data_IF_467186000753
#
_entry.id   IF_467186000753
#
_cell.length_a   1.000
_cell.length_b   1.000
_cell.length_c   1.000
_cell.angle_alpha   90.00
_cell.angle_beta   90.00
_cell.angle_gamma   90.00
#
_symmetry.space_group_name_H-M   'P 1'
#
loop_
_entity.id
_entity.type
_entity.pdbx_description
1 polymer ?
#
# COMPACT_ATOMS: atom_id res chain seq x y z
N UNK A 1 -31.85 33.06 13.64
CA UNK A 1 -31.51 32.40 14.74
C UNK A 1 -32.98 31.20 14.51
N UNK A 2 -32.54 30.08 14.19
CA UNK A 2 -33.47 28.95 14.35
C UNK A 2 -33.12 27.53 14.39
N UNK A 3 -32.97 27.48 15.86
CA UNK A 3 -33.76 25.87 16.06
C UNK A 3 -33.59 24.71 14.90
N UNK A 4 -32.13 24.32 15.80
CA UNK A 4 -31.82 22.45 16.54
C UNK A 4 -30.80 22.31 17.58
N UNK A 5 -31.00 23.03 19.49
CA UNK A 5 -30.05 22.66 19.94
C UNK A 5 -30.16 21.11 19.91
N UNK A 6 -29.03 20.66 20.47
CA UNK A 6 -28.97 19.60 22.07
C UNK A 6 -29.88 18.33 21.89
N UNK A 7 -29.98 17.46 21.27
CA UNK A 7 -30.17 16.10 21.88
C UNK A 7 -29.36 15.11 21.99
N UNK A 8 -28.63 14.44 23.06
CA UNK A 8 -28.65 13.00 23.18
C UNK A 8 -26.85 13.11 24.99
N UNK A 9 -27.43 13.93 25.60
CA UNK A 9 -27.38 13.77 26.76
C UNK A 9 -28.20 13.16 27.64
N UNK A 10 -27.69 11.81 28.36
CA UNK A 10 -28.11 10.98 29.87
C UNK A 10 -29.43 10.81 29.61
N UNK A 11 -29.85 9.65 29.12
CA UNK A 11 -30.91 8.76 30.18
C UNK A 11 -30.24 7.71 30.81
N UNK A 12 -29.89 7.73 32.14
CA UNK A 12 -29.94 6.52 33.60
C UNK A 12 -30.65 7.39 34.69
N UNK A 13 -32.15 6.53 34.71
CA UNK A 13 -32.69 6.62 35.98
C UNK A 13 -33.71 5.45 35.43
N UNK A 14 -33.48 4.71 36.98
CA UNK A 14 -33.77 3.26 37.72
C UNK A 14 -35.42 3.24 37.45
N UNK A 15 -35.96 2.04 36.81
CA UNK A 15 -37.07 1.84 38.02
C UNK A 15 -36.98 -0.15 38.21
N UNK A 16 -37.04 -0.31 39.51
CA UNK A 16 -37.06 -1.68 39.93
C UNK A 16 -38.79 -1.81 39.54
N UNK A 17 -39.61 -3.00 39.70
CA UNK A 17 -40.33 -3.79 39.90
C UNK A 17 -41.75 -4.07 38.86
N UNK A 18 -41.19 -5.08 38.49
CA UNK A 18 -42.49 -5.96 37.18
C UNK A 18 -41.92 -7.07 36.60
N UNK A 19 -42.39 -7.57 37.00
CA UNK A 19 -41.76 -9.46 36.32
C UNK A 19 -41.93 -8.93 35.02
N UNK A 20 -41.17 -8.80 33.90
CA UNK A 20 -41.47 -9.12 32.50
C UNK A 20 -40.14 -10.14 31.89
N UNK A 21 -40.74 -11.30 31.64
CA UNK A 21 -39.62 -12.52 30.68
C UNK A 21 -37.71 -11.48 30.06
N UNK A 22 -37.12 -11.55 30.52
CA UNK A 22 -35.70 -11.20 30.10
C UNK A 22 -36.02 -12.08 28.52
N UNK A 23 -35.36 -11.25 27.36
CA UNK A 23 -35.04 -12.11 26.52
C UNK A 23 -33.63 -12.39 26.36
N UNK A 24 -33.24 -13.73 26.49
CA UNK A 24 -32.04 -14.37 26.23
C UNK A 24 -30.97 -13.25 26.08
N UNK A 25 -30.16 -12.97 26.90
CA UNK A 25 -28.97 -12.29 25.78
C UNK A 25 -28.09 -13.14 25.02
N UNK A 26 -28.19 -12.87 24.02
CA UNK A 26 -27.92 -13.52 22.90
C UNK A 26 -26.40 -13.14 23.54
N UNK A 27 -25.68 -13.69 23.67
CA UNK A 27 -23.72 -13.81 23.46
C UNK A 27 -23.22 -13.52 22.24
N UNK A 28 -23.10 -12.21 22.65
CA UNK A 28 -22.15 -11.57 20.91
C UNK A 28 -21.30 -12.56 21.05
N UNK A 29 -20.93 -13.24 19.93
CA UNK A 29 -19.72 -13.33 19.19
C UNK A 29 -18.65 -12.51 18.73
N UNK A 30 -17.53 -13.26 19.54
CA UNK A 30 -16.66 -11.92 19.44
C UNK A 30 -16.06 -11.73 17.54
N UNK A 31 -16.89 -10.41 17.24
CA UNK A 31 -15.92 -10.48 16.06
C UNK A 31 -15.41 -10.20 15.79
N UNK A 32 -13.92 -11.68 15.17
CA UNK A 32 -13.05 -11.32 14.84
C UNK A 32 -12.45 -9.98 13.57
N UNK A 33 -12.03 -9.14 14.49
CA UNK A 33 -11.71 -7.99 13.23
C UNK A 33 -10.51 -8.52 12.68
N UNK A 34 -10.66 -8.91 11.17
CA UNK A 34 -9.60 -8.97 10.10
C UNK A 34 -8.56 -8.21 10.21
N UNK A 35 -7.64 -8.56 10.41
CA UNK A 35 -6.16 -7.68 10.47
C UNK A 35 -6.20 -7.12 8.73
N UNK A 36 -6.24 -5.95 8.86
CA UNK A 36 -6.09 -4.99 7.19
C UNK A 36 -4.61 -5.32 6.64
N UNK A 37 -4.76 -5.74 5.73
CA UNK A 37 -3.51 -6.28 4.40
C UNK A 37 -2.85 -5.10 4.48
N UNK A 38 -1.58 -4.89 4.72
CA UNK A 38 -0.77 -4.20 4.39
C UNK A 38 -0.69 -3.11 3.12
N UNK A 39 -0.47 -1.89 3.14
CA UNK A 39 -0.61 -1.47 2.16
C UNK A 39 0.73 -0.59 1.29
N UNK A 40 1.61 -1.21 0.42
CA UNK A 40 3.11 -0.67 -0.12
C UNK A 40 3.09 0.62 0.29
N UNK A 41 1.99 1.38 -0.43
CA UNK A 41 1.24 2.75 -1.02
C UNK A 41 1.63 3.48 0.43
N UNK A 42 1.27 3.07 1.39
CA UNK A 42 1.27 4.20 2.75
C UNK A 42 1.92 4.70 3.15
N UNK A 43 3.28 3.95 3.04
CA UNK A 43 4.45 4.44 3.18
C UNK A 43 5.03 5.52 1.94
N UNK A 44 4.47 5.66 1.15
CA UNK A 44 4.97 6.68 0.13
C UNK A 44 5.33 8.23 0.74
N UNK A 45 6.62 9.12 0.64
CA UNK A 45 6.65 10.13 0.73
C UNK A 45 6.83 11.31 -0.55
N UNK A 46 6.42 10.91 -1.66
CA UNK A 46 5.87 11.82 -2.96
C UNK A 46 5.04 11.21 -3.84
N UNK A 47 4.61 11.82 -4.61
CA UNK A 47 3.77 11.05 -5.56
C UNK A 47 4.41 10.32 -6.90
N UNK A 48 3.81 9.71 -7.88
CA UNK A 48 4.48 9.48 -9.26
C UNK A 48 5.23 10.98 -10.07
N UNK A 49 4.08 11.42 -9.92
CA UNK A 49 3.98 13.02 -10.83
C UNK A 49 5.29 14.08 -10.67
N UNK A 50 5.29 13.83 -9.17
CA UNK A 50 6.72 14.16 -8.48
C UNK A 50 8.24 13.74 -8.89
N UNK A 51 7.76 12.01 -8.58
CA UNK A 51 9.00 11.47 -8.75
C UNK A 51 9.49 11.38 -10.49
N UNK A 52 8.53 11.91 -11.19
CA UNK A 52 8.48 11.76 -13.00
C UNK A 52 9.20 12.99 -13.32
N UNK A 53 8.82 14.05 -12.60
CA UNK A 53 9.38 15.32 -12.92
C UNK A 53 11.00 15.58 -12.24
N UNK A 54 11.31 14.64 -11.33
CA UNK A 54 12.77 14.74 -10.42
C UNK A 54 13.72 13.78 -11.16
N UNK A 55 13.19 12.92 -11.90
CA UNK A 55 13.95 11.98 -13.07
C UNK A 55 14.73 11.14 -11.89
N UNK A 56 15.57 11.77 -11.08
CA UNK A 56 16.14 11.14 -9.84
C UNK A 56 16.34 11.37 -8.81
N UNK A 57 16.40 10.13 -7.57
CA UNK A 57 16.03 10.93 -6.23
C UNK A 57 16.53 10.24 -5.23
N UNK A 58 17.21 10.73 -4.95
CA UNK A 58 17.76 10.20 -3.77
C UNK A 58 17.38 10.28 -2.51
N UNK A 59 17.12 8.77 -1.64
CA UNK A 59 16.48 8.78 -0.61
C UNK A 59 17.19 7.37 0.36
N UNK A 60 17.56 7.92 1.87
CA UNK A 60 18.18 6.51 2.27
C UNK A 60 19.19 6.01 1.83
N UNK A 61 20.50 7.10 1.73
CA UNK A 61 21.74 6.83 1.12
C UNK A 61 21.53 5.67 -0.56
N UNK A 62 20.14 5.84 -1.28
CA UNK A 62 20.00 5.12 -2.45
C UNK A 62 19.91 6.06 -3.41
N UNK A 63 19.70 5.97 -4.49
CA UNK A 63 19.43 6.84 -5.92
C UNK A 63 18.25 6.07 -6.55
N UNK A 64 17.60 6.34 -7.02
CA UNK A 64 16.01 5.82 -7.24
C UNK A 64 15.62 6.98 -8.46
N UNK A 65 15.14 6.15 -9.92
CA UNK A 65 14.94 6.10 -11.00
C UNK A 65 14.06 5.32 -11.35
N UNK A 66 12.87 5.79 -12.80
CA UNK A 66 12.44 5.38 -13.05
C UNK A 66 12.73 4.75 -14.79
N UNK A 67 11.74 3.65 -14.86
CA UNK A 67 11.48 3.19 -16.52
C UNK A 67 9.91 2.72 -16.25
N UNK A 68 9.67 3.07 -17.88
CA UNK A 68 7.74 2.72 -18.08
C UNK A 68 7.91 1.93 -18.61
N UNK A 69 8.21 0.28 -19.32
CA UNK A 69 7.68 -1.05 -19.98
C UNK A 69 6.73 -0.66 -20.70
N UNK A 70 6.70 -0.71 -22.04
CA UNK A 70 5.62 -0.60 -22.88
C UNK A 70 5.07 -2.13 -23.76
N UNK A 71 6.03 -3.55 -22.82
CA UNK A 71 5.72 -4.73 -23.53
C UNK A 71 6.61 -5.41 -24.70
N UNK A 72 7.17 -4.62 -25.20
CA UNK A 72 8.93 -4.13 -26.22
C UNK A 72 9.76 -5.09 -25.61
N UNK A 73 10.41 -6.04 -26.04
CA UNK A 73 11.58 -7.11 -25.64
C UNK A 73 12.79 -6.49 -25.91
N UNK A 74 12.53 -4.78 -26.14
CA UNK A 74 13.76 -4.13 -26.76
C UNK A 74 14.13 -2.91 -25.46
N UNK A 75 15.53 -3.43 -24.75
CA UNK A 75 16.07 -2.36 -24.38
C UNK A 75 15.49 -3.04 -22.59
N UNK A 76 14.68 -3.77 -22.30
CA UNK A 76 14.51 -4.00 -21.22
C UNK A 76 12.73 -3.72 -20.57
N UNK A 77 12.10 -3.29 -21.83
CA UNK A 77 11.09 -3.00 -22.01
C UNK A 77 9.60 -3.32 -21.92
N UNK A 78 10.39 -5.06 -21.77
CA UNK A 78 9.26 -6.24 -21.66
C UNK A 78 8.10 -6.04 -20.88
N UNK A 79 6.96 -7.25 -21.45
CA UNK A 79 5.78 -7.37 -20.60
C UNK A 79 6.20 -8.50 -19.18
N UNK A 80 7.21 -8.73 -18.93
CA UNK A 80 8.07 -9.18 -17.56
C UNK A 80 8.80 -9.00 -17.97
N UNK A 81 9.01 -8.97 -16.17
CA UNK A 81 10.57 -8.59 -15.35
C UNK A 81 11.52 -9.95 -15.26
N UNK A 82 13.00 -9.99 -15.45
CA UNK A 82 13.61 -11.45 -15.34
C UNK A 82 13.22 -12.14 -14.35
N UNK A 83 12.33 -11.75 -13.59
CA UNK A 83 12.28 -13.31 -12.60
C UNK A 83 10.45 -13.67 -13.02
N UNK A 84 9.85 -13.27 -13.94
CA UNK A 84 8.97 -13.54 -14.96
C UNK A 84 7.78 -12.51 -13.87
N UNK A 85 7.74 -11.68 -13.49
CA UNK A 85 6.50 -10.85 -12.46
C UNK A 85 5.79 -10.08 -13.88
N UNK A 86 4.73 -10.10 -14.11
CA UNK A 86 4.25 -9.03 -15.13
C UNK A 86 4.25 -7.51 -14.72
N UNK A 87 5.02 -6.54 -14.98
CA UNK A 87 5.49 -5.42 -15.27
C UNK A 87 4.67 -4.17 -15.79
N UNK A 88 3.88 -4.90 -16.75
CA UNK A 88 2.97 -3.50 -17.81
C UNK A 88 2.00 -2.87 -16.31
N UNK A 89 1.90 -3.55 -15.17
CA UNK A 89 0.97 -2.83 -14.20
C UNK A 89 1.98 -1.93 -13.28
N UNK A 90 2.86 -1.67 -13.59
CA UNK A 90 3.80 -1.40 -12.35
C UNK A 90 4.08 -1.98 -10.77
N UNK A 91 3.09 -3.35 -10.52
CA UNK A 91 3.40 -3.88 -9.37
C UNK A 91 2.95 -5.27 -8.93
N UNK A 92 3.74 -5.74 -8.47
CA UNK A 92 3.67 -7.08 -8.10
C UNK A 92 2.18 -7.36 -7.45
N UNK A 93 1.59 -9.12 -7.55
CA UNK A 93 0.71 -9.46 -7.25
C UNK A 93 0.49 -9.20 -6.06
N UNK A 94 1.41 -8.69 -5.06
CA UNK A 94 0.63 -7.90 -3.42
C UNK A 94 0.65 -6.74 -3.43
N UNK A 95 0.86 -5.87 -4.67
CA UNK A 95 0.59 -4.26 -5.06
C UNK A 95 1.76 -3.54 -4.53
N UNK A 96 3.11 -4.62 -4.18
CA UNK A 96 4.51 -3.72 -3.81
C UNK A 96 5.10 -3.04 -5.29
N UNK A 97 5.61 -2.17 -5.20
CA UNK A 97 6.41 -1.13 -6.76
C UNK A 97 7.39 -2.23 -7.49
N UNK A 98 7.32 -2.35 -8.54
CA UNK A 98 8.46 -3.39 -9.25
C UNK A 98 9.76 -2.60 -9.28
N UNK A 99 10.87 -3.40 -8.58
CA UNK A 99 12.40 -2.78 -8.78
C UNK A 99 12.96 -3.76 -9.53
N UNK A 100 14.01 -3.19 -10.68
CA UNK A 100 15.28 -3.77 -10.71
C UNK A 100 16.20 -3.33 -10.55
N UNK A 101 16.87 -4.39 -9.86
CA UNK A 101 18.49 -4.22 -9.39
C UNK A 101 18.91 -5.34 -9.32
N UNK A 102 20.70 -5.62 -8.71
CA UNK A 102 21.12 -6.47 -8.90
C UNK A 102 21.19 -7.58 -6.98
N UNK A 103 20.37 -6.80 -6.45
CA UNK A 103 20.33 -7.55 -5.18
C UNK A 103 19.20 -9.24 -5.40
N UNK A 104 19.01 -10.08 -4.72
CA UNK A 104 18.29 -10.61 -4.58
C UNK A 104 16.78 -10.81 -5.00
N UNK A 105 16.48 -11.32 -5.62
CA UNK A 105 14.86 -11.32 -6.05
C UNK A 105 13.93 -11.48 -4.65
N UNK A 106 12.75 -10.47 -4.73
CA UNK A 106 12.18 -10.82 -3.80
C UNK A 106 12.65 -9.45 -2.60
N UNK A 107 13.60 -8.85 -2.63
CA UNK A 107 14.39 -8.03 -1.60
C UNK A 107 13.05 -7.17 -1.11
N UNK A 108 12.77 -6.50 -0.39
CA UNK A 108 11.84 -5.43 -0.42
C UNK A 108 12.81 -4.32 0.18
N UNK A 109 12.63 -3.33 -0.29
CA UNK A 109 13.21 -1.96 -0.39
C UNK A 109 11.99 -0.53 -0.12
N UNK A 110 12.60 0.29 1.03
CA UNK A 110 12.04 1.58 0.92
C UNK A 110 12.61 2.56 -0.02
N UNK A 111 11.05 3.00 -1.03
CA UNK A 111 11.61 3.45 -1.78
C UNK A 111 11.11 5.24 -1.36
N UNK A 112 10.72 6.55 -2.50
CA UNK A 112 9.98 7.86 -2.48
C UNK A 112 8.49 7.05 -2.36
N UNK A 113 8.42 5.86 -3.31
CA UNK A 113 7.17 6.10 -3.89
C UNK A 113 6.44 4.41 -3.20
N UNK A 114 6.70 4.56 -1.73
CA UNK A 114 6.51 3.74 -0.90
C UNK A 114 7.47 2.06 -1.00
N UNK A 115 7.01 1.01 -0.64
CA UNK A 115 7.79 -0.08 -0.62
C UNK A 115 7.66 -1.33 -1.99
N UNK A 116 9.46 -1.11 -2.56
CA UNK A 116 9.14 -2.20 -4.04
C UNK A 116 9.79 -3.13 -3.67
N UNK A 117 9.73 -3.82 -4.22
CA UNK A 117 10.42 -5.36 -4.35
C UNK A 117 11.13 -5.84 -5.63
N UNK A 118 12.96 -6.29 -5.67
CA UNK A 118 13.24 -6.25 -6.53
C UNK A 118 12.93 -7.77 -7.37
N UNK A 119 13.04 -7.06 -8.59
CA UNK A 119 11.92 -8.54 -9.69
C UNK A 119 12.72 -8.72 -11.04
N UNK A 120 13.39 -7.63 -11.52
CA UNK A 120 14.08 -7.58 -12.38
C UNK A 120 15.76 -6.99 -12.03
N UNK A 121 16.15 -6.81 -13.29
CA UNK A 121 17.41 -6.44 -13.78
C UNK A 121 17.73 -5.09 -14.36
N UNK A 122 19.35 -4.11 -14.28
CA UNK A 122 19.34 -3.39 -15.00
C UNK A 122 20.06 -2.15 -14.17
N UNK A 123 20.21 -2.31 -12.50
CA UNK A 123 20.79 -1.85 -11.94
C UNK A 123 21.87 -1.97 -11.00
N UNK A 124 22.56 -1.39 -10.11
CA UNK A 124 23.86 -2.31 -9.38
C UNK A 124 23.74 -1.31 -8.19
N UNK A 125 23.95 -2.38 -7.22
CA UNK A 125 24.64 -1.89 -5.50
C UNK A 125 23.41 -0.58 -5.09
N UNK A 126 23.67 0.48 -5.13
CA UNK A 126 22.71 1.20 -4.24
C UNK A 126 21.70 1.87 -5.07
N UNK A 127 21.69 2.13 -6.65
CA UNK A 127 20.97 2.40 -7.39
C UNK A 127 19.78 1.51 -7.97
N UNK A 128 18.30 2.03 -7.73
CA UNK A 128 17.54 1.16 -8.23
C UNK A 128 16.40 1.99 -9.41
N UNK A 129 15.71 1.05 -10.21
CA UNK A 129 15.37 1.49 -11.15
C UNK A 129 13.44 1.53 -10.98
N UNK A 130 12.43 2.05 -10.41
CA UNK A 130 11.26 1.98 -10.16
C UNK A 130 10.40 1.47 -11.60
N UNK A 131 9.59 0.32 -11.95
CA UNK A 131 8.29 0.74 -12.80
C UNK A 131 7.55 1.47 -12.71
N UNK A 132 7.09 2.40 -13.16
CA UNK A 132 6.11 3.67 -13.00
C UNK A 132 5.52 3.22 -14.78
N UNK A 133 4.21 3.31 -14.20
CA UNK A 133 3.08 3.04 -15.26
C UNK A 133 2.26 4.34 -15.46
#
# INVERSE_FOLDING_TARGET
MSVKKWLNVIIICVAMIGGLALPSLSTAAPQAYAKAKYNPSSDAVMSVSVFKRMGRVYYHKRVFTYYSPNGSHVYGMGAYTSDGTYTLNGRDKNGYLILANNKKFGTKIKTPLGVGVVHDRGTYGSHYDIVVK
#
